data_IF_128114163215
#
_entry.id   IF_128114163215
#
_cell.length_a   1.000
_cell.length_b   1.000
_cell.length_c   1.000
_cell.angle_alpha   90.00
_cell.angle_beta   90.00
_cell.angle_gamma   90.00
#
_symmetry.space_group_name_H-M   'P 1'
#
loop_
_entity.id
_entity.type
_entity.pdbx_description
1 polymer ?
#
# COMPACT_ATOMS: atom_id res chain seq x y z
N UNK A 1 -17.44 -22.15 -24.31
CA UNK A 1 -15.93 -22.73 -24.36
C UNK A 1 -15.62 -23.21 -23.04
N UNK A 2 -15.84 -23.58 -21.81
CA UNK A 2 -14.80 -23.39 -20.48
C UNK A 2 -13.43 -23.47 -20.01
N UNK A 3 -12.47 -22.52 -19.88
CA UNK A 3 -11.35 -22.88 -19.59
C UNK A 3 -11.14 -23.24 -18.52
N UNK A 4 -11.57 -24.60 -18.22
CA UNK A 4 -11.31 -24.58 -16.78
C UNK A 4 -9.31 -24.69 -16.45
N UNK A 5 -9.18 -23.86 -15.30
CA UNK A 5 -7.86 -23.86 -15.05
C UNK A 5 -7.36 -24.85 -14.70
N UNK A 6 -6.13 -24.84 -15.07
CA UNK A 6 -5.13 -26.14 -15.10
C UNK A 6 -4.71 -25.64 -13.70
N UNK A 7 -5.24 -26.62 -12.32
CA UNK A 7 -4.28 -26.60 -11.09
C UNK A 7 -3.16 -27.03 -10.56
N UNK A 8 -2.91 -27.73 -11.58
CA UNK A 8 -0.94 -27.81 -11.47
C UNK A 8 -0.41 -26.10 -12.45
N UNK A 9 -1.10 -25.33 -12.30
CA UNK A 9 -0.43 -23.77 -12.85
C UNK A 9 0.55 -23.53 -11.52
N UNK A 10 1.73 -23.44 -11.94
CA UNK A 10 2.72 -22.59 -11.08
C UNK A 10 3.02 -21.22 -10.87
N UNK A 11 2.35 -20.79 -11.86
CA UNK A 11 2.04 -19.16 -12.14
C UNK A 11 3.55 -18.30 -12.37
N UNK A 12 4.28 -19.68 -12.76
CA UNK A 12 5.63 -19.34 -13.09
C UNK A 12 6.12 -18.28 -14.41
N UNK A 13 4.96 -17.91 -15.07
CA UNK A 13 4.80 -16.40 -16.02
C UNK A 13 4.64 -15.08 -15.07
N UNK A 14 4.17 -15.41 -13.91
CA UNK A 14 3.79 -13.99 -12.89
C UNK A 14 5.33 -13.37 -13.19
N UNK A 15 5.43 -11.82 -13.28
CA UNK A 15 5.79 -10.76 -12.65
C UNK A 15 5.67 -9.59 -11.86
N UNK A 16 4.16 -9.83 -11.33
CA UNK A 16 3.59 -9.57 -10.18
C UNK A 16 2.69 -10.24 -9.60
N UNK A 17 2.33 -9.87 -8.25
CA UNK A 17 1.51 -9.85 -7.95
C UNK A 17 0.65 -8.67 -7.03
N UNK A 18 -0.80 -9.86 -6.83
CA UNK A 18 -1.81 -8.02 -6.35
C UNK A 18 -2.62 -8.57 -5.09
N UNK A 19 -2.52 -8.05 -4.37
CA UNK A 19 -2.86 -9.10 -2.97
C UNK A 19 -4.27 -8.07 -2.68
N UNK A 20 -5.06 -8.48 -2.14
CA UNK A 20 -5.95 -8.08 -0.79
C UNK A 20 -5.48 -8.07 0.04
N UNK A 21 -6.04 -7.28 1.50
CA UNK A 21 -5.74 -7.05 2.38
C UNK A 21 -6.70 -7.68 3.52
N UNK A 22 -8.06 -7.98 3.56
CA UNK A 22 -8.96 -8.22 4.49
C UNK A 22 -9.35 -9.59 4.09
N UNK A 23 -8.99 -10.94 5.23
CA UNK A 23 -9.04 -12.34 4.50
C UNK A 23 -7.97 -12.92 3.86
N UNK A 24 -6.80 -12.47 3.47
CA UNK A 24 -5.79 -12.85 2.65
C UNK A 24 -4.67 -11.94 3.31
N UNK A 25 -4.33 -10.76 3.20
CA UNK A 25 -3.26 -10.88 4.34
C UNK A 25 -3.05 -10.13 5.97
N UNK A 26 -4.29 -9.78 6.25
CA UNK A 26 -4.43 -8.95 6.98
C UNK A 26 -6.14 -9.96 7.64
N UNK A 27 -6.22 -9.83 9.03
CA UNK A 27 -7.45 -10.73 9.28
C UNK A 27 -8.85 -9.58 8.98
N UNK A 28 -10.04 -10.62 9.21
CA UNK A 28 -11.37 -9.52 8.92
C UNK A 28 -11.41 -9.09 10.52
N UNK A 29 -10.95 -9.93 11.42
CA UNK A 29 -11.12 -9.50 12.72
C UNK A 29 -10.84 -8.32 13.04
N UNK A 30 -9.40 -8.00 12.36
CA UNK A 30 -8.81 -6.70 12.93
C UNK A 30 -9.54 -5.57 12.60
N UNK A 31 -9.69 -5.31 10.94
CA UNK A 31 -10.63 -4.54 10.31
C UNK A 31 -11.70 -4.46 11.33
N UNK A 32 -12.40 -5.43 11.55
CA UNK A 32 -14.03 -5.29 12.22
C UNK A 32 -14.07 -4.68 14.14
N UNK A 33 -12.73 -5.70 14.57
CA UNK A 33 -12.88 -5.85 16.04
C UNK A 33 -11.99 -5.00 16.51
N UNK A 34 -10.90 -4.57 15.84
CA UNK A 34 -9.39 -3.53 16.49
C UNK A 34 -10.25 -1.74 15.56
N UNK A 35 -9.57 -1.84 14.39
CA UNK A 35 -9.68 -0.33 13.74
C UNK A 35 -11.16 0.27 14.01
N UNK A 36 -12.01 -0.20 13.90
CA UNK A 36 -13.71 0.53 14.12
C UNK A 36 -13.81 0.83 15.55
N UNK A 37 -13.36 0.19 16.66
CA UNK A 37 -13.84 0.50 17.65
C UNK A 37 -12.57 1.39 17.95
N UNK A 38 -11.85 1.06 17.86
CA UNK A 38 -10.49 2.21 18.11
C UNK A 38 -11.11 3.47 17.99
N UNK A 39 -11.91 4.09 16.96
CA UNK A 39 -12.47 5.33 16.78
C UNK A 39 -13.29 5.61 17.64
N UNK A 40 -14.43 4.72 18.27
CA UNK A 40 -15.30 4.92 19.16
C UNK A 40 -14.38 5.19 20.79
N UNK A 41 -13.53 4.54 20.93
CA UNK A 41 -12.99 4.48 21.89
C UNK A 41 -12.02 6.00 22.15
N UNK A 42 -11.62 6.11 21.60
CA UNK A 42 -10.29 6.95 21.30
C UNK A 42 -10.51 8.63 20.08
N UNK A 43 -12.17 9.54 20.07
CA UNK A 43 -12.28 10.21 19.39
C UNK A 43 -12.62 11.13 20.23
N UNK A 44 -13.24 11.12 21.76
CA UNK A 44 -12.86 12.49 22.34
C UNK A 44 -11.28 12.69 23.26
N UNK A 45 -10.38 11.59 23.20
CA UNK A 45 -9.18 11.75 23.43
C UNK A 45 -8.06 12.33 22.46
N UNK A 46 -8.81 11.49 21.08
CA UNK A 46 -7.85 12.68 19.55
C UNK A 46 -8.61 14.03 19.22
N UNK A 47 -9.85 14.08 19.57
CA UNK A 47 -9.76 16.03 19.96
C UNK A 47 -9.80 16.60 21.10
N UNK A 48 -9.44 16.12 21.96
CA UNK A 48 -8.37 16.61 23.16
C UNK A 48 -7.07 16.91 22.21
N UNK A 49 -6.02 16.29 22.42
CA UNK A 49 -4.97 16.02 21.68
C UNK A 49 -4.87 17.09 20.29
N UNK A 50 -5.36 17.20 19.53
CA UNK A 50 -5.13 17.18 18.23
C UNK A 50 -6.28 18.77 17.97
N UNK A 51 -7.00 18.93 19.09
CA UNK A 51 -8.30 20.31 18.57
C UNK A 51 -7.23 21.95 17.91
N UNK A 52 -6.23 21.95 18.41
CA UNK A 52 -5.53 23.34 17.89
C UNK A 52 -4.74 23.36 16.86
N UNK A 53 -4.86 22.03 15.59
CA UNK A 53 -4.65 21.59 14.57
C UNK A 53 -5.59 21.65 13.29
N UNK A 54 -5.17 22.92 12.45
CA UNK A 54 -5.94 22.80 11.21
C UNK A 54 -6.77 21.43 10.35
N UNK A 55 -6.38 20.33 10.49
CA UNK A 55 -6.56 19.57 9.99
C UNK A 55 -7.85 18.86 10.92
N UNK A 56 -7.97 19.00 12.43
CA UNK A 56 -8.80 18.24 13.23
C UNK A 56 -9.95 19.19 13.22
N UNK A 57 -9.43 20.77 12.95
CA UNK A 57 -10.61 22.19 12.76
C UNK A 57 -11.16 22.15 11.81
N UNK A 58 -10.51 21.37 10.32
CA UNK A 58 -11.10 20.96 8.93
C UNK A 58 -12.58 19.83 9.23
N UNK A 59 -11.83 18.71 10.20
CA UNK A 59 -12.60 17.93 10.18
C UNK A 59 -14.23 17.90 11.15
N UNK A 60 -13.78 18.82 11.88
CA UNK A 60 -14.75 19.40 13.15
C UNK A 60 -16.07 20.22 12.35
N UNK A 61 -15.25 21.13 11.35
CA UNK A 61 -16.30 22.17 10.41
C UNK A 61 -16.85 20.58 9.50
N UNK A 62 -16.50 20.07 8.83
CA UNK A 62 -16.90 19.11 7.76
C UNK A 62 -17.99 18.05 8.58
N UNK A 63 -17.85 17.55 9.62
CA UNK A 63 -19.08 16.98 10.55
C UNK A 63 -19.71 17.77 10.55
N UNK A 64 -19.49 19.22 11.70
CA UNK A 64 -20.78 20.05 11.93
C UNK A 64 -21.55 20.29 10.41
N UNK A 65 -21.20 20.48 9.60
CA UNK A 65 -21.83 20.54 8.10
C UNK A 65 -23.08 19.51 7.66
N UNK A 66 -21.95 18.22 7.88
CA UNK A 66 -22.87 17.01 7.92
C UNK A 66 -24.03 17.27 8.88
N UNK A 67 -23.56 17.10 10.35
CA UNK A 67 -24.41 17.04 11.10
C UNK A 67 -25.73 18.06 10.89
N UNK A 68 -25.90 19.28 10.60
CA UNK A 68 -26.47 20.33 10.06
C UNK A 68 -27.40 20.10 8.84
N UNK A 69 -26.77 19.22 7.74
CA UNK A 69 -27.87 18.72 7.04
C UNK A 69 -28.49 17.18 7.20
N UNK A 70 -27.90 16.24 8.39
CA UNK A 70 -28.84 15.47 9.41
C UNK A 70 -30.36 15.90 9.85
N UNK A 71 -29.95 17.11 10.75
CA UNK A 71 -30.76 17.42 11.21
C UNK A 71 -31.77 18.29 10.48
N UNK A 72 -31.88 19.05 9.06
CA UNK A 72 -32.65 19.53 8.18
C UNK A 72 -33.12 18.17 7.26
N UNK A 73 -32.75 16.92 7.99
CA UNK A 73 -33.45 16.05 7.25
C UNK A 73 -33.94 14.93 8.23
N UNK A 74 -34.54 15.54 9.35
CA UNK A 74 -34.87 15.21 10.34
C UNK A 74 -34.08 13.27 10.93
N UNK A 75 -33.04 13.33 11.10
CA UNK A 75 -32.54 11.88 11.22
C UNK A 75 -32.54 11.74 12.72
N UNK A 76 -32.89 10.48 13.29
CA UNK A 76 -33.38 10.94 14.56
C UNK A 76 -31.41 10.28 15.34
N UNK A 77 -31.65 10.88 16.42
CA UNK A 77 -30.33 11.24 17.11
C UNK A 77 -29.44 12.20 17.05
N UNK A 78 -29.68 12.47 16.13
CA UNK A 78 -28.50 13.70 15.33
C UNK A 78 -28.57 14.99 16.33
N UNK A 79 -27.93 15.85 16.94
CA UNK A 79 -28.31 17.28 17.34
C UNK A 79 -27.60 17.75 15.99
N UNK A 80 -27.73 19.73 16.68
CA UNK A 80 -26.90 20.33 15.89
C UNK A 80 -25.11 20.59 16.44
N UNK A 81 -24.17 20.48 15.99
CA UNK A 81 -23.08 20.58 16.59
C UNK A 81 -22.81 22.29 16.47
N UNK A 82 -22.57 23.04 17.72
CA UNK A 82 -22.51 24.00 17.64
C UNK A 82 -21.42 25.32 17.20
N UNK A 83 -21.18 26.42 17.14
CA UNK A 83 -20.55 27.36 16.73
C UNK A 83 -19.40 28.09 17.47
N UNK A 84 -17.85 27.85 17.55
CA UNK A 84 -16.81 28.62 18.34
C UNK A 84 -17.28 29.60 18.89
N UNK A 85 -18.33 30.88 18.04
CA UNK A 85 -18.48 32.40 17.71
C UNK A 85 -19.12 32.25 19.73
N UNK A 86 -19.73 31.73 19.89
CA UNK A 86 -20.40 31.81 21.33
C UNK A 86 -20.52 30.47 22.06
N UNK A 87 -19.86 29.69 22.31
CA UNK A 87 -19.56 28.28 23.41
C UNK A 87 -17.98 27.90 23.18
N UNK A 88 -18.69 27.18 24.30
CA UNK A 88 -16.69 26.67 25.29
C UNK A 88 -16.95 25.49 23.92
N UNK A 89 -15.57 24.98 24.21
CA UNK A 89 -14.79 24.40 23.00
C UNK A 89 -15.31 23.09 23.77
N UNK A 90 -15.69 22.47 24.86
CA UNK A 90 -15.93 21.57 25.48
C UNK A 90 -17.12 21.07 24.81
N UNK A 91 -18.28 22.15 24.80
CA UNK A 91 -19.71 21.75 24.20
C UNK A 91 -19.65 21.15 22.82
N UNK A 92 -18.78 22.16 22.21
CA UNK A 92 -18.41 21.36 20.72
C UNK A 92 -17.61 20.04 20.50
N UNK A 93 -17.01 19.57 21.40
CA UNK A 93 -16.49 18.74 21.03
C UNK A 93 -17.73 17.33 21.60
N UNK A 94 -17.87 17.02 22.46
CA UNK A 94 -19.04 16.55 23.24
C UNK A 94 -20.08 16.36 22.20
N UNK A 95 -20.59 17.83 21.41
CA UNK A 95 -21.47 17.24 20.32
C UNK A 95 -20.52 16.26 19.34
N UNK A 96 -19.46 16.61 18.89
CA UNK A 96 -18.73 16.04 17.88
C UNK A 96 -18.91 14.13 18.19
N UNK A 97 -18.28 14.28 19.60
CA UNK A 97 -18.22 13.11 20.25
C UNK A 97 -19.68 12.02 19.85
N UNK A 98 -20.50 13.01 20.66
CA UNK A 98 -21.57 12.20 20.07
C UNK A 98 -22.13 12.10 18.76
N UNK A 99 -22.01 12.54 17.86
CA UNK A 99 -22.41 12.76 16.65
C UNK A 99 -21.51 11.23 15.56
N UNK A 100 -20.34 11.04 16.07
CA UNK A 100 -19.09 10.27 15.13
C UNK A 100 -19.45 9.00 15.80
N UNK A 101 -19.93 8.76 17.38
CA UNK A 101 -20.67 7.97 17.70
C UNK A 101 -21.56 7.09 17.06
N UNK A 102 -22.55 7.78 16.85
CA UNK A 102 -23.79 8.13 16.15
C UNK A 102 -23.42 7.56 14.69
N UNK A 103 -22.51 8.30 14.02
CA UNK A 103 -22.59 7.63 12.67
C UNK A 103 -21.93 5.79 12.56
N UNK A 104 -21.04 6.19 13.56
CA UNK A 104 -20.03 4.62 13.56
C UNK A 104 -21.39 3.90 13.87
N UNK A 105 -22.19 3.92 14.73
CA UNK A 105 -23.15 2.60 15.20
C UNK A 105 -23.99 2.59 14.50
N UNK A 106 -24.24 3.49 13.08
CA UNK A 106 -25.54 3.27 12.53
C UNK A 106 -24.52 2.78 11.18
N UNK A 107 -23.28 2.37 10.89
CA UNK A 107 -22.39 2.06 9.68
C UNK A 107 -22.30 3.38 8.83
N UNK A 108 -22.84 4.73 8.99
CA UNK A 108 -23.36 5.95 7.97
C UNK A 108 -22.12 6.04 7.43
N UNK A 109 -21.65 5.41 6.37
CA UNK A 109 -20.34 5.74 5.51
C UNK A 109 -20.19 7.44 4.86
N UNK A 110 -20.93 8.03 5.50
CA UNK A 110 -20.44 9.69 5.04
C UNK A 110 -19.11 10.11 4.96
N UNK A 111 -18.71 11.15 4.29
CA UNK A 111 -17.34 11.60 3.85
C UNK A 111 -16.29 12.01 4.88
N UNK A 112 -16.83 13.08 5.19
CA UNK A 112 -16.22 13.58 6.63
C UNK A 112 -16.40 12.51 7.94
N UNK A 113 -16.63 11.79 7.95
CA UNK A 113 -16.49 10.61 9.34
C UNK A 113 -15.00 9.90 8.29
N UNK A 114 -15.00 9.62 7.25
CA UNK A 114 -14.02 9.09 6.67
C UNK A 114 -12.62 9.44 6.83
N UNK A 115 -12.84 10.56 6.48
CA UNK A 115 -11.59 11.87 6.63
C UNK A 115 -10.88 11.31 8.19
N UNK A 116 -11.75 12.21 9.27
CA UNK A 116 -10.95 11.96 10.94
C UNK A 116 -10.71 10.53 11.11
N UNK A 117 -11.53 9.91 10.34
CA UNK A 117 -11.06 8.34 10.70
C UNK A 117 -9.86 7.83 10.38
N UNK A 118 -9.13 8.18 8.99
CA UNK A 118 -8.12 8.87 8.57
C UNK A 118 -7.06 9.13 9.27
N UNK A 119 -6.79 10.69 10.20
CA UNK A 119 -6.30 10.95 10.76
C UNK A 119 -5.97 10.49 12.17
N UNK A 120 -7.36 10.10 12.57
CA UNK A 120 -7.25 9.17 13.87
C UNK A 120 -6.16 7.93 13.68
N UNK A 121 -6.81 7.22 12.92
CA UNK A 121 -5.95 5.71 12.43
C UNK A 121 -4.04 6.22 11.93
N UNK A 122 -4.08 7.70 11.17
CA UNK A 122 -2.88 8.10 11.04
C UNK A 122 -1.82 8.50 12.44
N UNK A 123 -2.06 9.27 13.30
CA UNK A 123 -1.77 9.51 14.77
C UNK A 123 -1.38 7.99 15.72
N UNK A 124 -2.46 7.36 15.56
CA UNK A 124 -2.50 5.62 15.86
C UNK A 124 -1.59 5.19 15.81
N UNK A 125 -1.04 4.93 14.34
CA UNK A 125 -0.13 4.08 14.09
C UNK A 125 1.09 4.70 13.90
N UNK A 126 1.47 6.35 14.24
CA UNK A 126 2.41 7.01 14.36
C UNK A 126 2.78 6.62 15.49
N UNK A 127 1.94 7.28 16.46
CA UNK A 127 2.39 7.02 18.04
C UNK A 127 2.47 5.44 18.54
N UNK A 128 2.04 4.48 17.43
CA UNK A 128 2.10 3.22 17.95
C UNK A 128 1.12 2.35 18.56
N UNK A 129 0.52 3.03 19.08
CA UNK A 129 -1.50 2.30 20.03
C UNK A 129 -1.41 1.75 18.92
N UNK A 130 -1.44 1.16 17.22
CA UNK A 130 -2.17 0.48 16.77
C UNK A 130 -0.90 -0.08 16.24
N UNK A 131 -1.14 -1.36 15.68
CA UNK A 131 0.04 -2.33 14.89
C UNK A 131 -0.77 -3.10 14.12
N UNK A 132 -0.38 -3.10 12.63
CA UNK A 132 -1.33 -3.54 11.25
C UNK A 132 -0.89 -5.26 11.45
N UNK A 133 -1.77 -5.28 11.96
CA UNK A 133 -2.16 -7.03 11.33
C UNK A 133 -1.64 -7.41 10.27
N UNK A 134 -0.93 -8.21 9.99
CA UNK A 134 -0.44 -9.63 9.27
C UNK A 134 -0.26 -10.52 9.79
N UNK A 135 -0.46 -11.91 8.79
CA UNK A 135 -0.50 -13.12 9.11
C UNK A 135 1.16 -13.40 9.07
N UNK A 136 1.74 -14.48 9.86
CA UNK A 136 3.32 -14.43 10.08
C UNK A 136 3.78 -14.96 8.29
N UNK A 137 3.32 -15.25 7.67
CA UNK A 137 4.08 -15.87 6.29
C UNK A 137 3.86 -14.83 5.51
N UNK A 138 3.02 -13.67 5.56
CA UNK A 138 2.89 -12.79 4.54
C UNK A 138 3.79 -12.03 4.77
N UNK A 139 5.12 -11.46 5.55
CA UNK A 139 6.29 -11.04 5.09
C UNK A 139 7.26 -11.79 5.00
N UNK A 140 7.46 -13.24 5.29
CA UNK A 140 8.01 -14.35 4.78
C UNK A 140 7.92 -14.46 2.94
N UNK A 141 6.77 -14.26 2.83
CA UNK A 141 6.61 -14.89 1.53
C UNK A 141 7.36 -13.02 0.44
N UNK A 142 6.20 -12.13 1.50
CA UNK A 142 6.72 -10.90 0.51
C UNK A 142 8.11 -10.65 0.26
N UNK A 143 8.98 -10.98 1.50
CA UNK A 143 10.50 -10.67 0.97
C UNK A 143 11.33 -12.40 0.56
N UNK A 144 10.49 -13.34 -0.17
CA UNK A 144 10.91 -14.34 -1.20
C UNK A 144 10.44 -13.52 -2.39
N UNK A 145 9.24 -13.23 -2.65
CA UNK A 145 9.17 -12.54 -4.04
C UNK A 145 10.14 -11.72 -4.56
N UNK A 146 10.25 -10.66 -3.44
CA UNK A 146 11.15 -9.48 -3.59
C UNK A 146 12.57 -9.50 -3.84
N UNK A 147 13.42 -10.89 -3.30
CA UNK A 147 14.36 -11.53 -3.74
C UNK A 147 14.48 -12.22 -5.35
N UNK A 148 13.32 -12.73 -5.86
CA UNK A 148 13.37 -13.08 -7.13
C UNK A 148 12.57 -11.84 -7.88
N UNK A 149 12.46 -10.49 -7.61
CA UNK A 149 12.32 -9.16 -8.35
C UNK A 149 10.87 -9.54 -9.12
N UNK A 150 10.20 -9.89 -8.33
CA UNK A 150 8.16 -9.83 -8.39
C UNK A 150 8.10 -8.88 -7.26
N UNK A 151 6.91 -7.88 -8.44
CA UNK A 151 6.31 -6.63 -7.78
C UNK A 151 5.17 -7.17 -7.79
N UNK A 152 4.51 -6.13 -6.33
CA UNK A 152 4.00 -6.46 -5.42
C UNK A 152 3.05 -5.38 -5.36
N UNK A 153 2.14 -5.47 -5.43
CA UNK A 153 0.42 -4.19 -5.35
C UNK A 153 -0.59 -4.48 -4.67
N UNK A 154 -0.92 -3.81 -3.75
CA UNK A 154 -2.34 -3.86 -3.10
C UNK A 154 -3.19 -3.31 -3.57
N UNK A 155 -4.53 -4.20 -3.75
CA UNK A 155 -5.56 -3.61 -4.26
C UNK A 155 -6.69 -4.03 -3.28
N UNK A 156 -7.65 -2.88 -2.11
CA UNK A 156 -8.39 -3.25 -0.93
C UNK A 156 -10.00 -1.83 -1.01
N UNK A 157 -10.61 -2.11 -0.46
CA UNK A 157 -11.24 -0.98 -0.32
C UNK A 157 -11.02 -0.08 0.39
N UNK A 158 -10.43 -0.17 1.21
CA UNK A 158 -10.01 1.17 2.36
C UNK A 158 -8.47 1.85 1.19
N UNK A 159 -8.74 2.92 1.58
CA UNK A 159 -7.90 3.88 1.12
C UNK A 159 -6.08 4.02 1.08
N UNK A 160 -5.55 4.32 -0.33
CA UNK A 160 -3.99 3.91 -0.38
C UNK A 160 -3.30 4.81 0.78
N UNK A 161 -3.84 5.68 1.28
CA UNK A 161 -3.56 6.00 2.70
C UNK A 161 -3.69 5.08 4.22
N UNK A 162 -4.33 4.50 4.23
CA UNK A 162 -4.96 3.37 5.29
C UNK A 162 -4.16 2.07 5.33
N UNK A 163 -4.22 1.54 3.75
CA UNK A 163 -3.50 0.61 3.48
C UNK A 163 -1.66 1.03 3.36
N UNK A 164 -1.38 1.93 3.22
CA UNK A 164 0.03 2.54 3.67
C UNK A 164 0.21 2.55 5.11
N UNK A 165 -0.42 3.03 5.73
CA UNK A 165 -0.48 3.06 7.56
C UNK A 165 -0.36 1.96 7.94
N UNK A 166 -0.74 1.09 7.34
CA UNK A 166 -1.33 -0.88 7.69
C UNK A 166 -0.24 -1.09 7.53
N UNK A 167 0.49 -1.24 5.98
CA UNK A 167 1.90 -1.85 6.10
C UNK A 167 3.37 -1.26 6.33
N UNK A 168 3.16 0.09 6.84
CA UNK A 168 4.54 0.54 7.30
C UNK A 168 4.22 0.48 8.90
N UNK A 169 3.57 0.39 9.86
CA UNK A 169 3.60 0.05 11.00
C UNK A 169 2.96 -1.51 11.08
N UNK A 170 3.22 -2.34 10.24
CA UNK A 170 2.73 -3.75 10.77
C UNK A 170 3.24 -4.21 12.30
N UNK A 171 2.73 -5.32 12.58
CA UNK A 171 3.63 -6.00 13.53
C UNK A 171 4.87 -7.09 13.34
N UNK A 172 5.34 -7.16 12.07
CA UNK A 172 6.03 -6.97 11.08
C UNK A 172 7.00 -6.20 11.19
N UNK A 173 6.83 -4.81 11.60
CA UNK A 173 8.10 -3.31 11.16
C UNK A 173 6.75 -3.14 9.49
N UNK A 174 8.06 -2.46 9.11
CA UNK A 174 7.70 -1.69 7.64
C UNK A 174 7.59 -2.84 6.67
N UNK A 175 6.65 -2.67 5.92
CA UNK A 175 6.49 -3.86 4.52
C UNK A 175 6.07 -3.05 3.35
N UNK A 176 6.63 -1.57 3.50
CA UNK A 176 6.08 -0.63 2.32
C UNK A 176 7.35 -1.08 1.53
N UNK A 177 8.67 -1.34 1.87
CA UNK A 177 9.76 -1.63 0.94
C UNK A 177 9.51 -2.89 0.40
N UNK A 178 8.72 -3.71 0.40
CA UNK A 178 8.35 -4.79 -1.00
C UNK A 178 6.81 -4.11 -1.44
N UNK A 179 6.35 -3.04 -1.39
CA UNK A 179 5.41 -2.72 -1.43
C UNK A 179 5.76 -1.91 -3.33
N UNK A 180 5.10 -1.98 -4.91
CA UNK A 180 5.37 -1.23 -5.51
C UNK A 180 3.76 -0.45 -6.28
N UNK A 181 2.84 -0.43 -5.46
CA UNK A 181 1.98 0.49 -5.57
C UNK A 181 0.41 -0.18 -4.92
N UNK A 182 -0.53 1.00 -5.04
CA UNK A 182 -1.96 0.84 -4.39
C UNK A 182 -2.99 0.92 -4.88
N UNK A 183 -3.82 0.60 -4.99
CA UNK A 183 -5.28 0.53 -5.40
C UNK A 183 -6.16 0.75 -4.69
N UNK A 184 -7.48 1.80 -4.81
CA UNK A 184 -8.76 2.00 -3.94
C UNK A 184 -9.58 1.76 -4.74
N UNK A 185 -11.20 2.01 -4.25
CA UNK A 185 -12.01 2.12 -4.77
C UNK A 185 -11.82 3.29 -5.98
N UNK A 186 -11.19 4.03 -5.95
CA UNK A 186 -11.01 5.03 -7.38
C UNK A 186 -10.82 4.30 -8.57
N UNK A 187 -9.61 3.05 -8.14
CA UNK A 187 -9.10 2.47 -9.63
C UNK A 187 -11.20 1.77 -9.75
N UNK A 188 -12.44 1.15 -8.97
CA UNK A 188 -13.18 0.66 -9.60
C UNK A 188 -13.61 -0.08 -8.14
N UNK A 189 -14.75 -1.05 -8.90
CA UNK A 189 -15.07 -1.78 -8.22
C UNK A 189 -14.31 -3.47 -8.09
N UNK A 190 -14.40 -3.92 -7.15
CA UNK A 190 -13.21 -5.40 -6.69
C UNK A 190 -13.93 -6.58 -7.85
N UNK A 191 -15.16 -6.47 -7.79
CA UNK A 191 -15.93 -7.27 -8.52
C UNK A 191 -16.21 -6.97 -10.03
N UNK A 192 -15.55 -6.08 -10.58
CA UNK A 192 -15.59 -5.74 -12.00
C UNK A 192 -14.38 -5.43 -13.09
N UNK A 193 -13.87 -6.55 -13.95
CA UNK A 193 -13.13 -7.01 -14.56
C UNK A 193 -12.04 -5.72 -15.20
N UNK A 194 -13.02 -4.56 -15.49
CA UNK A 194 -12.82 -3.02 -15.86
C UNK A 194 -11.69 -2.95 -14.62
N UNK A 195 -11.65 -2.87 -13.44
CA UNK A 195 -11.00 -2.78 -12.56
C UNK A 195 -9.44 -3.03 -12.17
N UNK A 196 -9.58 -4.54 -13.19
CA UNK A 196 -8.14 -5.13 -12.84
C UNK A 196 -7.89 -4.77 -14.88
N UNK A 197 -8.33 -4.93 -15.85
CA UNK A 197 -7.63 -4.15 -16.75
C UNK A 197 -7.37 -2.62 -16.57
N UNK A 198 -7.78 -2.06 -15.85
CA UNK A 198 -6.88 -0.45 -15.54
C UNK A 198 -5.69 -0.57 -14.36
N UNK A 199 -6.03 -1.12 -13.66
CA UNK A 199 -4.43 -1.84 -12.71
C UNK A 199 -3.36 -2.44 -13.30
N UNK A 200 -3.90 -3.40 -14.87
CA UNK A 200 -2.94 -3.83 -15.65
C UNK A 200 -2.20 -2.74 -16.82
N UNK A 201 -2.81 -1.90 -16.83
CA UNK A 201 -2.63 -0.94 -17.90
C UNK A 201 -1.55 0.07 -17.18
N UNK A 202 -2.11 0.38 -16.13
CA UNK A 202 -1.28 1.61 -14.74
C UNK A 202 0.18 0.81 -14.66
N UNK A 203 0.10 -0.23 -14.03
CA UNK A 203 1.47 -0.83 -13.71
C UNK A 203 2.40 -1.62 -15.03
N UNK A 204 2.05 -1.51 -16.16
CA UNK A 204 2.53 -1.48 -18.16
C UNK A 204 2.66 -2.79 -17.90
N UNK A 205 1.96 -4.03 -17.28
CA UNK A 205 2.13 -5.15 -17.87
C UNK A 205 0.90 -6.06 -18.57
N UNK A 206 0.87 -7.00 -18.90
CA UNK A 206 -0.25 -7.64 -19.85
C UNK A 206 -0.88 -8.54 -18.34
N UNK A 207 -1.68 -8.72 -18.36
CA UNK A 207 -3.11 -9.06 -17.15
C UNK A 207 -2.23 -10.43 -16.88
N UNK A 208 -2.35 -11.42 -17.79
CA UNK A 208 -1.70 -13.14 -17.85
C UNK A 208 -0.14 -13.02 -16.85
N UNK A 209 0.61 -11.81 -16.76
CA UNK A 209 1.93 -11.64 -15.95
C UNK A 209 1.73 -11.35 -14.21
N UNK A 210 -0.06 -10.95 -14.12
CA UNK A 210 -0.38 -10.74 -12.76
C UNK A 210 -1.07 -11.62 -12.40
N UNK A 211 -0.95 -12.33 -10.90
CA UNK A 211 -1.37 -13.10 -10.23
C UNK A 211 -2.43 -12.21 -8.88
N UNK A 212 -3.52 -12.43 -8.57
CA UNK A 212 -4.07 -11.95 -7.94
C UNK A 212 -4.79 -12.81 -7.11
N UNK A 213 -4.38 -12.20 -5.75
CA UNK A 213 -4.79 -13.14 -4.38
C UNK A 213 -5.93 -12.55 -3.38
N UNK A 214 -6.59 -13.09 -2.99
CA UNK A 214 -8.40 -12.84 -2.23
C UNK A 214 -8.68 -13.94 -2.16
N UNK A 215 -9.25 -13.76 -0.52
CA UNK A 215 -10.45 -14.72 -0.45
C UNK A 215 -11.77 -14.76 -1.05
N UNK A 216 -12.23 -13.22 -1.48
CA UNK A 216 -13.43 -13.16 -2.54
C UNK A 216 -13.93 -13.98 -3.82
N UNK A 217 -14.45 -14.77 -3.77
CA UNK A 217 -14.52 -15.64 -5.17
C UNK A 217 -15.33 -14.76 -5.93
N UNK A 218 -15.84 -13.76 -6.08
CA UNK A 218 -16.82 -13.23 -7.45
C UNK A 218 -15.22 -12.11 -7.64
N UNK A 219 -14.54 -11.56 -6.30
CA UNK A 219 -12.96 -10.96 -7.12
C UNK A 219 -12.18 -11.38 -8.04
N UNK A 220 -12.03 -12.86 -7.17
CA UNK A 220 -10.81 -13.52 -8.30
C UNK A 220 -11.77 -13.98 -9.53
N UNK A 221 -12.93 -14.51 -10.29
CA UNK A 221 -13.35 -14.34 -11.06
C UNK A 221 -13.47 -13.44 -12.17
N UNK A 222 -13.63 -11.64 -11.23
CA UNK A 222 -13.10 -10.81 -12.03
C UNK A 222 -11.80 -10.73 -12.59
N UNK A 223 -11.32 -10.67 -11.93
CA UNK A 223 -9.65 -10.64 -12.09
C UNK A 223 -9.49 -11.96 -13.18
N UNK A 224 -9.38 -13.29 -13.56
CA UNK A 224 -9.89 -13.88 -14.26
C UNK A 224 -10.08 -13.43 -15.18
N UNK A 225 -11.54 -12.92 -15.73
CA UNK A 225 -12.01 -12.53 -16.40
C UNK A 225 -11.47 -11.03 -17.54
N UNK A 226 -10.23 -10.22 -16.69
CA UNK A 226 -9.59 -9.24 -17.18
C UNK A 226 -8.83 -9.81 -17.72
N UNK A 227 -8.21 -11.50 -17.46
CA UNK A 227 -7.06 -11.91 -18.43
C UNK A 227 -5.95 -11.94 -17.03
N UNK A 228 -6.18 -11.75 -15.57
CA UNK A 228 -5.56 -12.10 -14.88
C UNK A 228 -5.35 -13.49 -14.59
N UNK A 229 -3.89 -14.32 -13.93
CA UNK A 229 -4.49 -15.32 -12.97
C UNK A 229 -4.85 -14.67 -12.04
N UNK A 230 -5.44 -15.69 -11.20
CA UNK A 230 -6.43 -15.42 -9.66
C UNK A 230 -5.80 -16.97 -8.97
N UNK A 231 -5.80 -16.95 -7.74
CA UNK A 231 -6.01 -17.84 -6.56
C UNK A 231 -6.71 -17.30 -5.25
N UNK A 232 -7.56 -18.09 -4.52
CA UNK A 232 -8.14 -18.07 -4.01
C UNK A 232 -7.49 -18.30 -2.04
N UNK A 233 -7.13 -17.14 -1.33
CA UNK A 233 -6.47 -17.39 0.33
C UNK A 233 -7.54 -17.96 1.06
N UNK A 234 -7.33 -18.98 1.90
CA UNK A 234 -8.12 -19.31 3.12
C UNK A 234 -7.76 -19.43 4.56
N UNK A 235 -8.42 -18.00 5.01
CA UNK A 235 -7.37 -17.96 6.08
C UNK A 235 -9.10 -17.94 7.20
N UNK A 236 -8.38 -18.23 8.90
CA UNK A 236 -9.35 -18.19 10.23
C UNK A 236 -10.31 -16.82 9.89
N UNK A 237 -11.36 -17.25 10.18
CA UNK A 237 -12.87 -16.33 10.14
C UNK A 237 -12.82 -16.10 8.77
N UNK A 238 -12.69 -15.97 7.45
CA UNK A 238 -13.25 -16.48 6.44
C UNK A 238 -14.16 -16.76 6.35
N UNK A 239 -14.95 -16.74 5.19
CA UNK A 239 -16.13 -16.91 4.64
C UNK A 239 -15.88 -18.25 4.13
N UNK A 240 -16.75 -19.53 3.80
CA UNK A 240 -16.43 -20.56 3.65
C UNK A 240 -16.59 -20.66 1.67
N UNK A 241 -15.72 -20.88 1.31
CA UNK A 241 -15.77 -21.16 -0.40
C UNK A 241 -16.11 -22.49 -0.37
N UNK A 242 -17.87 -21.72 -1.26
CA UNK A 242 -18.96 -23.64 -1.87
C UNK A 242 -17.49 -24.23 -3.02
N UNK A 243 -17.87 -25.47 -2.89
CA UNK A 243 -16.99 -26.37 -3.90
C UNK A 243 -17.16 -26.04 -5.18
N UNK A 244 -17.77 -25.09 -5.79
CA UNK A 244 -17.45 -24.56 -7.26
C UNK A 244 -16.41 -23.61 -7.18
N UNK A 245 -16.07 -22.95 -5.92
CA UNK A 245 -15.03 -22.07 -6.01
C UNK A 245 -13.54 -22.85 -5.42
N UNK A 246 -13.33 -23.98 -5.12
CA UNK A 246 -12.78 -24.34 -4.56
C UNK A 246 -12.18 -25.82 -6.11
N UNK A 247 -13.36 -25.85 -7.43
CA UNK A 247 -13.03 -26.53 -8.33
C UNK A 247 -12.59 -25.63 -9.37
N UNK A 248 -13.19 -24.19 -9.41
CA UNK A 248 -12.81 -22.91 -10.26
C UNK A 248 -11.18 -22.61 -10.13
N UNK A 249 -10.51 -22.24 -8.62
CA UNK A 249 -9.39 -21.56 -8.44
C UNK A 249 -8.58 -22.48 -7.52
N UNK A 250 -7.22 -22.33 -8.01
CA UNK A 250 -6.71 -22.95 -7.00
C UNK A 250 -6.75 -22.37 -5.30
N UNK A 251 -6.44 -22.75 -3.74
CA UNK A 251 -6.87 -22.43 -2.99
C UNK A 251 -4.99 -22.16 -2.66
N UNK A 252 -4.86 -21.48 -1.34
CA UNK A 252 -3.87 -21.35 -0.49
C UNK A 252 -4.22 -20.71 1.05
N UNK A 253 -3.63 -21.67 1.99
CA UNK A 253 -3.98 -21.75 3.40
C UNK A 253 -2.94 -20.22 3.90
N UNK A 254 -1.51 -20.92 3.17
CA UNK A 254 -0.11 -19.80 3.30
C UNK A 254 0.70 -19.53 2.62
N UNK A 255 1.11 -18.16 2.55
CA UNK A 255 1.64 -17.72 1.06
C UNK A 255 2.99 -18.26 1.08
N UNK A 256 3.65 -18.76 1.75
CA UNK A 256 4.87 -19.53 1.15
C UNK A 256 4.63 -20.63 0.04
N UNK A 257 3.30 -21.34 0.17
CA UNK A 257 3.76 -22.62 -0.07
C UNK A 257 3.09 -22.03 -1.68
N UNK A 258 3.40 -20.60 -2.26
CA UNK A 258 3.28 -20.14 -3.28
C UNK A 258 4.69 -19.71 -4.10
N UNK A 259 5.47 -20.95 -4.68
CA UNK A 259 6.77 -20.66 -5.32
C UNK A 259 6.88 -20.15 -6.42
N UNK A 260 6.84 -18.76 -6.50
CA UNK A 260 6.60 -17.75 -8.02
C UNK A 260 8.13 -17.93 -7.96
N UNK A 261 8.45 -18.87 -9.31
CA UNK A 261 9.27 -18.52 -10.15
C UNK A 261 9.70 -17.18 -11.42
N UNK A 262 10.72 -16.87 -11.44
CA UNK A 262 11.28 -15.86 -12.73
C UNK A 262 12.76 -16.86 -13.16
N UNK A 263 12.44 -16.72 -14.54
CA UNK A 263 13.48 -17.41 -14.89
C UNK A 263 13.92 -15.96 -15.75
N UNK A 264 15.41 -15.98 -15.17
CA UNK A 264 16.38 -15.25 -15.77
C UNK A 264 16.76 -15.44 -16.97
N UNK A 265 16.32 -14.77 -17.80
CA UNK A 265 16.61 -15.13 -19.35
C UNK A 265 18.17 -14.77 -19.84
N UNK A 266 19.13 -15.56 -19.49
CA UNK A 266 20.37 -15.25 -20.09
C UNK A 266 20.38 -14.97 -21.37
N UNK A 267 20.67 -13.74 -21.79
CA UNK A 267 20.62 -13.00 -23.15
C UNK A 267 20.51 -11.82 -23.99
N UNK A 268 21.31 -10.98 -23.11
CA UNK A 268 21.87 -9.49 -23.41
C UNK A 268 23.15 -9.30 -23.22
N UNK A 269 24.48 -9.92 -23.07
CA UNK A 269 25.61 -9.69 -23.05
C UNK A 269 26.07 -9.42 -24.80
N UNK A 270 25.93 -8.73 -25.42
CA UNK A 270 26.27 -8.65 -26.34
C UNK A 270 28.07 -8.12 -26.78
N UNK A 271 28.68 -9.22 -26.69
CA UNK A 271 30.38 -8.86 -27.34
C UNK A 271 30.81 -7.58 -28.28
N UNK A 272 31.32 -7.09 -27.83
CA UNK A 272 31.63 -6.34 -28.92
C UNK A 272 33.04 -6.87 -29.07
N UNK A 273 33.23 -7.79 -29.66
CA UNK A 273 34.74 -8.58 -30.26
C UNK A 273 35.42 -7.48 -31.53
N UNK A 274 36.21 -7.38 -31.34
CA UNK A 274 36.90 -6.67 -32.06
C UNK A 274 36.73 -6.67 -33.87
N UNK A 275 36.45 -6.01 -34.33
CA UNK A 275 36.09 -6.06 -35.83
C UNK A 275 37.44 -5.79 -36.69
N UNK A 276 38.12 -6.55 -37.27
CA UNK A 276 38.85 -6.45 -38.29
C UNK A 276 38.47 -6.67 -39.60
N UNK A 277 38.42 -5.00 -39.75
CA UNK A 277 37.97 -4.41 -41.08
C UNK A 277 38.75 -3.96 -41.90
N UNK A 278 39.77 -4.97 -42.99
CA UNK A 278 40.49 -4.42 -44.02
C UNK A 278 40.11 -3.22 -45.06
N UNK A 279 40.69 -2.03 -45.32
CA UNK A 279 40.45 -1.32 -46.48
C UNK A 279 41.92 -0.39 -47.13
N UNK A 280 41.92 -0.23 -48.21
CA UNK A 280 43.37 0.28 -48.51
C UNK A 280 43.64 1.55 -48.68
N UNK A 281 44.68 1.56 -48.81
CA UNK A 281 45.87 2.52 -49.51
C UNK A 281 44.88 3.79 -49.39
N UNK A 282 45.88 5.03 -48.52
CA UNK A 282 46.85 5.85 -49.70
C UNK A 282 48.05 6.84 -48.65
N UNK A 283 49.22 6.60 -48.70
CA UNK A 283 49.95 7.78 -48.87
C UNK A 283 50.00 8.70 -48.09
N UNK A 284 51.70 8.67 -47.21
CA UNK A 284 52.43 10.58 -47.01
C UNK A 284 52.18 11.17 -45.69
N UNK A 285 52.72 11.54 -44.83
CA UNK A 285 54.11 12.11 -44.65
C UNK A 285 54.71 12.55 -43.29
N UNK A 286 55.78 12.27 -43.48
CA UNK A 286 56.91 12.77 -41.99
C UNK A 286 56.91 12.24 -40.58
N UNK A 287 57.75 12.67 -40.04
CA UNK A 287 58.65 11.79 -38.70
C UNK A 287 58.28 12.82 -37.74
N UNK A 288 59.00 11.83 -36.50
CA UNK A 288 58.34 12.07 -35.18
C UNK A 288 59.24 13.62 -34.23
N UNK A 289 59.15 13.21 -33.10
CA UNK A 289 60.14 14.24 -31.88
C UNK A 289 59.03 14.73 -31.32
N UNK A 290 58.98 14.40 -29.48
CA UNK A 290 59.68 14.05 -28.04
C UNK A 290 59.17 13.49 -27.21
N UNK A 291 60.41 13.13 -26.41
CA UNK A 291 59.80 12.83 -24.52
C UNK A 291 61.49 12.86 -24.22
N UNK A 292 61.15 13.15 -22.73
CA UNK A 292 59.96 13.72 -21.69
C UNK A 292 60.48 14.57 -20.77
N UNK A 293 60.55 15.23 -19.78
CA UNK A 293 60.73 15.16 -18.75
C UNK A 293 59.96 14.79 -17.21
N UNK A 294 60.11 15.04 -16.04
CA UNK A 294 59.40 15.08 -14.80
C UNK A 294 60.12 15.61 -13.55
N UNK A 295 59.92 15.23 -11.83
CA UNK A 295 59.63 15.91 -11.34
C UNK A 295 61.14 16.98 -10.25
N UNK A 296 60.84 17.25 -8.51
CA UNK A 296 59.66 17.13 -7.90
C UNK A 296 59.15 17.64 -6.77
N UNK A 297 58.78 18.14 -5.96
CA UNK A 297 57.87 18.16 -4.62
C UNK A 297 58.12 19.59 -3.94
N UNK A 298 57.57 19.97 -2.89
CA UNK A 298 57.75 19.57 -1.72
C UNK A 298 56.92 20.48 -0.69
N UNK A 299 56.18 20.20 0.33
CA UNK A 299 56.10 20.82 2.04
C UNK A 299 55.44 21.69 2.19
N UNK A 300 54.89 22.51 3.25
CA UNK A 300 54.28 22.19 4.15
C UNK A 300 54.78 22.54 5.85
N UNK A 301 54.09 23.32 6.39
CA UNK A 301 53.49 23.83 7.75
C UNK A 301 52.04 24.71 7.79
N UNK A 302 51.38 24.62 8.91
CA UNK A 302 51.23 24.33 10.38
C UNK A 302 51.20 25.21 11.54
N UNK A 303 50.40 25.01 12.39
CA UNK A 303 50.11 25.48 13.84
C UNK A 303 49.31 27.35 13.67
N UNK A 304 47.92 27.33 14.43
CA UNK A 304 47.71 26.68 15.90
C UNK A 304 48.00 27.47 16.95
N UNK A 305 47.26 28.56 17.93
CA UNK A 305 46.69 28.23 19.29
C UNK A 305 45.60 28.91 20.17
N UNK A 306 44.87 27.96 21.03
CA UNK A 306 43.99 28.97 22.10
C UNK A 306 43.64 29.79 22.11
N UNK A 307 42.76 30.30 23.65
CA UNK A 307 41.75 29.76 24.49
C UNK A 307 40.84 30.31 25.23
N UNK A 308 40.21 29.85 25.86
CA UNK A 308 39.37 30.48 27.37
C UNK A 308 38.96 32.17 27.39
N UNK A 309 38.29 32.52 28.67
CA UNK A 309 37.67 31.64 29.74
C UNK A 309 36.66 32.12 30.73
N UNK A 310 35.73 31.82 31.26
CA UNK A 310 34.77 32.08 32.57
C UNK A 310 33.82 33.29 31.63
N UNK A 311 32.71 33.26 31.47
CA UNK A 311 31.89 33.23 33.34
C UNK A 311 30.41 32.62 33.25
#
# INVERSE_FOLDING_TARGET
MDKGIDKESNFVSCKAVLLDIEGTTTSISFVKDVLFPYIVDNVEQHLLEHWNQNECMKDVSDLRERAAIDVANNVNGVSKIPSTDNEDCKSMRESVVQYVKLLVSEDRKVTALKELQGHMWRHAYEAGRIKGHVYSDVPLAMASWFKKRIKMYIYSSGSVEAQKLLFGNSVAGDLLKYISGHFDTKTGNKREPSSYTRIAKEIGMLPSQILFLTDVVQEADAALRSGMQSALVMRPGNKEVGEEGKQRFRTLSILTDLDLFRMEVEGSRQEESVGLGCDNDFQDDILPIDRPLSPPSKKSTDDTICSTLHT
#
